data_IF_277230142263
#
_entry.id   IF_277230142263
#
_cell.length_a   1.000
_cell.length_b   1.000
_cell.length_c   1.000
_cell.angle_alpha   90.00
_cell.angle_beta   90.00
_cell.angle_gamma   90.00
#
_symmetry.space_group_name_H-M   'P 1'
#
loop_
_entity.id
_entity.type
_entity.pdbx_description
1 polymer ?
#
# COMPACT_ATOMS: atom_id res chain seq x y z
N UNK A 1 -13.64 -6.23 1.52
CA UNK A 1 -13.08 -6.34 2.64
C UNK A 1 -13.31 -7.70 3.71
N UNK A 2 -12.58 -8.12 4.63
CA UNK A 2 -12.36 -9.08 5.50
C UNK A 2 -12.19 -8.62 6.50
N UNK A 3 -12.03 -7.46 6.74
CA UNK A 3 -11.62 -6.81 8.18
C UNK A 3 -12.76 -6.20 9.05
N UNK A 4 -13.22 -5.36 8.10
CA UNK A 4 -14.26 -4.64 8.77
C UNK A 4 -15.53 -4.94 7.47
N UNK A 5 -16.98 -4.72 8.15
CA UNK A 5 -18.38 -4.68 7.75
C UNK A 5 -18.21 -3.99 6.43
N UNK A 6 -19.38 -3.81 5.58
CA UNK A 6 -19.46 -3.32 4.16
C UNK A 6 -20.01 -1.73 4.27
N UNK A 7 -20.65 -1.98 5.89
CA UNK A 7 -21.06 -0.38 6.15
C UNK A 7 -20.25 0.67 6.81
N UNK A 8 -18.90 -0.12 7.63
CA UNK A 8 -18.21 0.80 7.93
C UNK A 8 -17.18 1.35 6.83
N UNK A 9 -17.11 0.30 5.89
CA UNK A 9 -16.68 0.70 4.35
C UNK A 9 -16.86 2.13 3.76
N UNK A 10 -17.99 1.61 3.30
CA UNK A 10 -19.27 2.65 3.24
C UNK A 10 -19.33 4.07 3.62
N UNK A 11 -19.01 4.31 5.22
CA UNK A 11 -19.67 5.20 5.78
C UNK A 11 -17.89 6.03 5.52
N UNK A 12 -17.02 5.41 5.76
CA UNK A 12 -15.55 6.06 5.54
C UNK A 12 -15.26 6.72 3.89
N UNK A 13 -16.01 5.66 2.65
CA UNK A 13 -16.14 6.47 1.32
C UNK A 13 -16.71 7.61 1.28
N UNK A 14 -17.97 7.36 2.18
CA UNK A 14 -19.27 8.95 2.11
C UNK A 14 -18.37 10.22 2.90
N UNK A 15 -17.66 10.02 3.70
CA UNK A 15 -17.02 10.94 4.90
C UNK A 15 -16.25 11.95 3.80
N UNK A 16 -15.14 10.92 3.17
CA UNK A 16 -14.34 11.35 1.72
C UNK A 16 -15.22 11.81 0.96
N UNK A 17 -16.03 11.62 0.25
CA UNK A 17 -16.80 12.07 -1.30
C UNK A 17 -17.40 13.43 -0.60
N UNK A 18 -17.84 13.24 0.41
CA UNK A 18 -19.03 14.37 1.33
C UNK A 18 -18.23 15.60 1.73
N UNK A 19 -16.82 15.24 2.03
CA UNK A 19 -15.59 16.16 2.55
C UNK A 19 -16.26 16.46 3.89
N UNK A 20 -16.77 15.18 5.00
CA UNK A 20 -17.29 15.85 6.59
C UNK A 20 -16.93 14.95 7.23
N UNK A 21 -16.32 14.95 8.12
CA UNK A 21 -16.02 14.00 9.64
C UNK A 21 -16.78 13.15 9.72
N UNK A 22 -16.17 11.87 9.78
CA UNK A 22 -16.89 10.64 10.25
C UNK A 22 -17.90 10.36 11.19
N UNK A 23 -17.68 11.29 12.44
CA UNK A 23 -18.28 11.21 13.28
C UNK A 23 -19.20 12.37 13.36
N UNK A 24 -19.55 12.83 12.31
CA UNK A 24 -20.57 14.21 12.01
C UNK A 24 -21.84 13.09 10.75
N UNK A 25 -21.49 12.43 10.42
CA UNK A 25 -22.04 11.49 9.33
C UNK A 25 -23.20 11.15 10.48
N UNK A 26 -22.82 10.20 11.51
CA UNK A 26 -24.21 9.64 12.38
C UNK A 26 -24.90 10.87 12.54
N UNK A 27 -25.08 12.32 13.04
CA UNK A 27 -25.49 12.87 13.06
C UNK A 27 -26.46 13.76 12.20
N UNK A 28 -25.91 13.45 11.32
CA UNK A 28 -26.57 13.94 9.79
C UNK A 28 -27.89 13.93 9.50
N UNK A 29 -29.02 14.85 9.41
CA UNK A 29 -30.33 14.23 9.17
C UNK A 29 -30.21 13.48 7.83
N UNK A 30 -31.08 12.68 8.08
CA UNK A 30 -31.25 11.67 6.28
C UNK A 30 -31.96 12.08 5.25
N UNK A 31 -32.31 13.69 5.08
CA UNK A 31 -32.64 14.44 4.19
C UNK A 31 -31.63 14.98 3.73
N UNK A 32 -30.56 15.23 4.50
CA UNK A 32 -29.11 16.37 4.50
C UNK A 32 -28.11 14.94 3.47
N UNK A 33 -28.81 13.92 4.15
CA UNK A 33 -27.41 12.76 3.66
C UNK A 33 -27.77 12.11 2.07
N UNK A 34 -29.22 12.11 1.72
CA UNK A 34 -29.79 12.32 0.67
C UNK A 34 -29.52 13.13 -0.57
N UNK A 35 -29.70 14.31 -0.12
CA UNK A 35 -29.31 15.35 -0.73
C UNK A 35 -27.74 15.33 -1.26
N UNK A 36 -27.29 15.48 -0.22
CA UNK A 36 -25.33 15.69 -0.99
C UNK A 36 -25.17 14.26 -1.87
N UNK A 37 -25.48 12.85 -1.43
CA UNK A 37 -25.33 11.36 -2.35
C UNK A 37 -26.21 11.81 -3.80
N UNK A 38 -27.10 12.69 -3.64
CA UNK A 38 -27.95 12.61 -4.98
C UNK A 38 -26.49 13.87 -5.80
N UNK A 39 -26.12 14.71 -5.08
CA UNK A 39 -25.00 16.00 -5.80
C UNK A 39 -23.76 14.80 -5.92
N UNK A 40 -23.28 14.13 -5.10
CA UNK A 40 -22.04 13.33 -5.46
C UNK A 40 -22.22 12.52 -6.86
N UNK A 41 -23.54 11.91 -6.64
CA UNK A 41 -23.76 11.08 -7.85
C UNK A 41 -24.51 11.62 -9.24
N UNK A 42 -24.78 12.74 -9.05
CA UNK A 42 -24.78 13.41 -10.31
C UNK A 42 -23.31 14.29 -11.03
N UNK A 43 -22.41 14.02 -10.09
CA UNK A 43 -20.96 14.29 -10.56
C UNK A 43 -20.13 13.78 -10.78
N UNK A 44 -20.59 12.27 -10.59
CA UNK A 44 -19.68 11.37 -10.85
C UNK A 44 -20.27 9.93 -11.41
N UNK A 45 -19.38 9.55 -12.42
CA UNK A 45 -20.27 8.40 -13.36
C UNK A 45 -19.81 7.32 -12.55
N UNK A 46 -18.78 6.58 -11.46
CA UNK A 46 -18.35 5.26 -10.68
C UNK A 46 -19.61 4.35 -10.14
N UNK A 47 -19.21 3.15 -10.76
CA UNK A 47 -19.71 2.54 -9.44
C UNK A 47 -19.16 1.93 -8.58
N UNK A 48 -19.58 1.77 -7.13
CA UNK A 48 -18.77 1.20 -6.35
C UNK A 48 -19.29 -0.34 -6.07
N UNK A 49 -19.32 -1.43 -6.16
CA UNK A 49 -19.83 -2.47 -5.16
C UNK A 49 -18.37 -2.75 -3.85
N UNK A 50 -19.31 -3.18 -2.27
CA UNK A 50 -18.38 -3.46 -1.45
C UNK A 50 -18.73 -4.66 -1.28
N UNK A 51 -18.04 -5.74 -0.84
CA UNK A 51 -18.60 -6.99 -0.74
C UNK A 51 -17.42 -7.47 0.81
N UNK A 52 -18.06 -7.51 2.03
CA UNK A 52 -17.29 -8.34 3.13
C UNK A 52 -17.38 -9.69 3.06
N UNK A 53 -16.67 -10.51 3.36
CA UNK A 53 -16.19 -11.77 3.37
C UNK A 53 -15.60 -11.93 5.17
N UNK A 54 -15.91 -12.87 5.46
CA UNK A 54 -15.58 -13.32 7.44
C UNK A 54 -13.98 -13.60 6.67
N UNK A 55 -13.04 -13.38 7.55
CA UNK A 55 -11.34 -13.03 7.86
C UNK A 55 -11.17 -14.71 7.30
N UNK A 56 -10.22 -15.08 6.74
CA UNK A 56 -9.13 -16.33 6.22
C UNK A 56 -10.25 -17.13 6.00
N UNK A 57 -11.58 -16.93 5.00
CA UNK A 57 -12.27 -17.57 4.79
C UNK A 57 -12.24 -17.31 3.08
N UNK A 58 -12.00 -16.47 2.76
CA UNK A 58 -12.47 -15.88 1.09
C UNK A 58 -11.19 -15.86 0.76
N UNK A 59 -11.20 -16.53 -0.69
CA UNK A 59 -9.94 -16.84 -1.61
C UNK A 59 -10.76 -17.01 -3.29
N UNK A 60 -9.62 -16.67 -4.30
CA UNK A 60 -9.97 -16.24 -5.35
C UNK A 60 -10.78 -16.69 -6.07
N UNK A 61 -11.73 -18.16 -5.39
CA UNK A 61 -12.48 -19.01 -6.29
C UNK A 61 -13.85 -18.15 -5.75
N UNK A 62 -14.11 -17.70 -4.69
CA UNK A 62 -14.96 -17.19 -4.27
C UNK A 62 -14.92 -15.49 -4.80
N UNK A 63 -13.78 -14.75 -4.92
CA UNK A 63 -13.61 -13.61 -5.96
C UNK A 63 -14.47 -13.86 -6.81
N UNK A 64 -13.30 -15.09 -7.89
CA UNK A 64 -14.26 -15.26 -9.23
C UNK A 64 -15.49 -15.53 -9.48
N UNK A 65 -16.37 -16.30 -8.51
CA UNK A 65 -17.72 -16.65 -8.45
C UNK A 65 -18.18 -15.49 -8.61
N UNK A 66 -17.76 -14.19 -7.67
CA UNK A 66 -19.05 -12.71 -6.97
C UNK A 66 -18.79 -12.38 -8.31
N UNK A 67 -17.21 -11.93 -9.12
CA UNK A 67 -17.36 -11.29 -10.39
C UNK A 67 -18.20 -11.27 -11.15
N UNK A 68 -18.28 -12.93 -11.78
CA UNK A 68 -18.91 -13.85 -13.06
C UNK A 68 -20.64 -13.25 -12.04
N UNK A 69 -20.88 -13.15 -11.36
CA UNK A 69 -22.25 -12.93 -10.91
C UNK A 69 -22.56 -11.68 -11.11
N UNK A 70 -21.71 -10.53 -10.64
CA UNK A 70 -22.11 -9.32 -11.30
C UNK A 70 -22.10 -8.97 -12.81
N UNK A 71 -21.13 -9.33 -13.46
CA UNK A 71 -21.18 -9.51 -15.02
C UNK A 71 -22.60 -9.76 -15.44
N UNK A 72 -23.48 -11.08 -14.93
CA UNK A 72 -24.58 -11.50 -15.12
C UNK A 72 -25.45 -11.49 -14.85
N UNK A 73 -25.63 -10.67 -13.71
CA UNK A 73 -26.83 -9.98 -12.64
C UNK A 73 -26.93 -8.56 -13.04
N UNK A 74 -25.86 -7.97 -13.06
CA UNK A 74 -25.87 -6.62 -12.73
C UNK A 74 -25.23 -5.70 -13.74
N UNK A 75 -25.04 -6.39 -14.91
CA UNK A 75 -23.88 -6.24 -15.73
C UNK A 75 -22.66 -5.30 -15.55
N UNK A 76 -22.45 -5.51 -14.38
CA UNK A 76 -21.08 -4.59 -14.13
C UNK A 76 -19.89 -5.25 -14.30
N UNK A 77 -18.73 -4.67 -14.86
CA UNK A 77 -17.23 -4.97 -14.97
C UNK A 77 -16.55 -4.12 -14.13
N UNK A 78 -16.03 -4.52 -13.61
CA UNK A 78 -14.64 -3.61 -12.49
C UNK A 78 -13.54 -3.51 -13.55
N UNK A 79 -13.23 -1.80 -13.20
CA UNK A 79 -12.00 -1.23 -13.96
C UNK A 79 -10.92 -1.20 -12.61
N UNK A 80 -11.21 -1.87 -11.32
CA UNK A 80 -10.35 -1.76 -11.14
C UNK A 80 -10.84 -2.70 -9.06
N UNK A 81 -10.53 -3.61 -8.17
CA UNK A 81 -10.66 -4.11 -7.43
C UNK A 81 -9.87 -4.15 -6.31
N UNK A 82 -10.20 -3.85 -5.28
CA UNK A 82 -9.53 -3.68 -3.85
C UNK A 82 -9.50 -4.99 -3.20
N UNK A 83 -9.16 -5.49 -2.35
CA UNK A 83 -8.78 -6.37 -1.05
C UNK A 83 -8.47 -5.96 -0.50
N UNK A 84 -8.69 -5.78 0.88
CA UNK A 84 -8.57 -5.34 1.88
C UNK A 84 -8.56 -6.49 3.03
N UNK A 85 -7.49 -6.73 3.51
CA UNK A 85 -5.98 -7.01 2.72
C UNK A 85 -5.45 -8.66 2.52
N UNK A 86 -4.48 -8.75 1.88
CA UNK A 86 -4.03 -10.08 1.34
C UNK A 86 -3.70 -10.69 2.18
N UNK A 87 -3.17 -10.56 3.16
CA UNK A 87 -2.93 -11.75 4.38
C UNK A 87 -3.73 -12.29 5.67
N UNK A 88 -4.91 -11.99 5.11
CA UNK A 88 -6.36 -12.59 5.86
C UNK A 88 -6.96 -12.99 4.63
N UNK A 89 -6.89 -13.40 3.37
CA UNK A 89 -6.95 -14.17 2.34
C UNK A 89 -6.88 -15.86 2.42
N UNK A 90 -7.62 -16.63 2.43
CA UNK A 90 -7.59 -17.59 2.11
C UNK A 90 -6.54 -18.32 0.73
N UNK A 91 -5.73 -18.94 0.65
CA UNK A 91 -5.28 -20.16 -0.52
C UNK A 91 -6.45 -20.75 -1.22
N UNK A 92 -6.71 -21.14 -2.09
CA UNK A 92 -7.54 -22.15 -2.75
C UNK A 92 -6.40 -23.26 -3.25
N UNK A 93 -5.13 -23.09 -3.56
CA UNK A 93 -4.78 -24.12 -3.78
C UNK A 93 -4.18 -24.98 -2.81
N UNK A 94 -3.84 -24.18 -1.18
CA UNK A 94 -3.39 -25.10 0.44
C UNK A 94 -4.46 -25.24 1.07
N UNK A 95 -5.64 -25.38 0.53
CA UNK A 95 -6.86 -26.02 1.46
C UNK A 95 -6.95 -27.28 1.24
N UNK A 96 -6.90 -27.81 2.40
CA UNK A 96 -6.87 -29.47 3.05
C UNK A 96 -5.20 -29.92 2.93
N UNK A 97 -4.31 -28.90 2.73
CA UNK A 97 -2.81 -29.60 3.14
C UNK A 97 -2.78 -30.21 4.43
N UNK A 98 -2.73 -31.28 4.83
CA UNK A 98 -2.70 -31.22 6.43
C UNK A 98 -1.27 -31.46 6.21
N UNK A 99 0.03 -30.70 7.14
CA UNK A 99 1.17 -30.46 7.46
C UNK A 99 0.88 -29.08 8.45
N UNK A 100 2.72 -28.60 8.72
CA UNK A 100 3.24 -27.38 8.87
C UNK A 100 3.47 -26.55 7.47
N UNK A 101 2.00 -26.06 6.96
CA UNK A 101 2.65 -24.81 5.94
C UNK A 101 3.15 -23.69 6.75
N UNK A 102 4.27 -23.10 5.98
CA UNK A 102 4.97 -22.69 6.14
C UNK A 102 4.63 -21.31 5.99
N UNK A 103 4.35 -20.55 6.64
CA UNK A 103 3.44 -18.97 6.39
C UNK A 103 4.06 -18.19 5.17
N UNK A 104 5.29 -18.19 4.99
CA UNK A 104 6.07 -17.86 3.76
C UNK A 104 5.63 -18.04 2.24
N UNK A 105 5.08 -19.89 2.38
CA UNK A 105 4.90 -20.38 1.21
C UNK A 105 3.03 -19.83 1.17
N UNK A 106 2.98 -19.81 2.61
CA UNK A 106 1.16 -19.82 2.19
C UNK A 106 0.95 -18.44 1.66
N UNK A 107 1.40 -17.32 2.12
CA UNK A 107 1.06 -15.69 1.32
C UNK A 107 1.69 -15.54 0.14
N UNK A 108 2.51 -16.04 -0.66
CA UNK A 108 3.18 -16.43 -1.96
C UNK A 108 2.29 -16.96 -2.68
N UNK A 109 1.45 -18.31 -2.39
CA UNK A 109 0.42 -18.39 -3.11
C UNK A 109 -0.97 -17.43 -3.08
N UNK A 110 -1.66 -16.92 -2.06
CA UNK A 110 -1.96 -16.42 -2.15
C UNK A 110 -2.02 -15.04 -3.08
N UNK A 111 -0.45 -14.37 -3.26
CA UNK A 111 -0.43 -13.65 -4.10
C UNK A 111 -0.66 -13.79 -5.55
N UNK A 112 0.44 -15.00 -5.79
CA UNK A 112 0.21 -15.81 -7.22
C UNK A 112 -1.10 -15.89 -7.50
N UNK A 113 -2.54 -16.14 -6.99
CA UNK A 113 -3.19 -16.57 -6.97
C UNK A 113 -4.52 -15.31 -7.64
N UNK A 114 -3.73 -14.63 -6.47
CA UNK A 114 -4.79 -13.00 -7.08
C UNK A 114 -4.34 -12.29 -7.81
N UNK A 115 -2.79 -12.54 -8.19
CA UNK A 115 -2.30 -12.08 -9.80
C UNK A 115 -2.73 -12.84 -11.40
N UNK A 116 -3.25 -14.23 -10.85
CA UNK A 116 -3.52 -14.95 -12.04
C UNK A 116 -5.24 -14.32 -11.88
N UNK A 117 -5.87 -14.40 -10.77
CA UNK A 117 -7.39 -13.51 -11.28
C UNK A 117 -7.73 -12.27 -11.80
N UNK A 118 -5.78 -11.34 -11.63
CA UNK A 118 -6.21 -9.63 -12.65
C UNK A 118 -5.72 -9.86 -14.00
N UNK A 119 -4.96 -11.55 -14.11
CA UNK A 119 -4.83 -11.79 -15.34
C UNK A 119 -6.47 -12.37 -16.18
N UNK A 120 -6.39 -13.46 -15.50
CA UNK A 120 -7.83 -13.47 -15.91
C UNK A 120 -9.10 -12.73 -16.47
N UNK A 121 -9.15 -11.80 -15.56
CA UNK A 121 -10.26 -10.90 -15.32
C UNK A 121 -10.14 -9.60 -16.32
N UNK A 122 -8.53 -9.42 -16.85
CA UNK A 122 -8.07 -8.10 -17.55
C UNK A 122 -8.35 -6.81 -16.30
N UNK A 123 -8.12 -7.24 -15.24
CA UNK A 123 -8.34 -5.84 -14.33
C UNK A 123 -7.27 -5.64 -13.10
N UNK A 124 -6.79 -4.54 -13.15
CA UNK A 124 -5.79 -3.94 -11.64
C UNK A 124 -6.40 -4.56 -10.33
N UNK A 125 -6.07 -5.18 -9.55
CA UNK A 125 -5.81 -5.89 -8.28
C UNK A 125 -5.26 -4.81 -7.61
N UNK A 126 -5.62 -4.16 -6.51
CA UNK A 126 -4.96 -3.53 -5.47
C UNK A 126 -4.90 -4.25 -4.25
N UNK A 127 -4.47 -4.50 -3.49
CA UNK A 127 -4.39 -4.95 -1.75
C UNK A 127 -3.34 -4.17 -1.26
N UNK A 128 -3.37 -4.44 0.07
CA UNK A 128 -2.23 -4.17 1.21
C UNK A 128 -1.35 -5.43 1.75
N UNK A 129 -0.24 -5.18 2.19
CA UNK A 129 0.18 -5.91 3.53
C UNK A 129 1.27 -5.25 4.94
N UNK A 130 1.10 -5.97 5.52
CA UNK A 130 1.35 -5.07 7.13
C UNK A 130 2.82 -5.10 6.80
N UNK A 131 3.89 -4.36 7.39
CA UNK A 131 5.50 -4.36 7.42
C UNK A 131 5.61 -5.54 8.82
N UNK A 132 6.78 -6.05 8.67
CA UNK A 132 7.50 -6.73 9.67
C UNK A 132 7.58 -5.85 11.56
N UNK A 133 8.09 -6.45 12.25
CA UNK A 133 7.79 -5.10 13.45
C UNK A 133 9.33 -4.80 13.35
N UNK A 134 10.13 -4.99 13.10
CA UNK A 134 11.90 -4.15 12.57
C UNK A 134 11.18 -3.10 11.31
N UNK A 135 10.24 -3.32 10.18
CA UNK A 135 9.82 -2.25 9.93
C UNK A 135 8.88 -1.18 10.17
N UNK A 136 8.32 -1.57 11.43
CA UNK A 136 7.28 -0.74 11.92
C UNK A 136 7.76 0.55 12.87
N UNK A 137 8.66 0.00 13.36
CA UNK A 137 9.48 1.05 14.46
C UNK A 137 10.91 2.10 13.12
N UNK A 138 10.61 1.43 11.71
CA UNK A 138 11.47 1.93 10.98
C UNK A 138 11.58 3.18 10.25
N UNK A 139 12.65 4.11 10.51
CA UNK A 139 11.95 5.67 9.09
C UNK A 139 12.09 5.03 7.86
N UNK A 140 12.80 4.32 7.62
CA UNK A 140 13.10 3.64 6.04
C UNK A 140 12.75 1.92 5.75
N UNK A 141 11.59 2.45 5.43
CA UNK A 141 10.81 1.14 4.70
C UNK A 141 11.65 0.29 3.79
N UNK A 142 11.98 -1.06 3.73
CA UNK A 142 12.38 -1.91 2.28
C UNK A 142 11.75 -2.78 1.77
N UNK A 143 12.09 -3.61 0.91
CA UNK A 143 11.14 -4.67 0.62
C UNK A 143 11.29 -5.99 1.62
N UNK A 144 12.82 -6.13 2.15
CA UNK A 144 12.59 -6.97 3.32
C UNK A 144 11.39 -6.35 4.41
N UNK A 145 10.91 -5.44 4.77
CA UNK A 145 10.05 -5.32 5.93
C UNK A 145 8.68 -5.45 5.33
N UNK A 146 8.67 -6.07 4.58
CA UNK A 146 7.03 -6.72 3.90
C UNK A 146 6.70 -7.98 5.00
N UNK A 147 6.24 -8.13 5.79
CA UNK A 147 5.37 -9.18 6.45
C UNK A 147 5.65 -10.31 5.92
N UNK A 148 6.23 -11.28 6.51
CA UNK A 148 6.33 -12.85 5.91
C UNK A 148 6.95 -13.04 4.85
N UNK A 149 7.28 -12.65 3.67
CA UNK A 149 7.74 -13.24 2.57
C UNK A 149 8.43 -12.09 1.37
N UNK A 150 9.57 -12.65 0.92
CA UNK A 150 9.91 -11.89 -0.38
C UNK A 150 9.29 -12.73 -1.53
N UNK A 151 8.62 -13.80 -1.44
CA UNK A 151 7.16 -14.03 -2.60
C UNK A 151 6.21 -12.79 -3.04
N UNK A 152 5.99 -12.06 -1.77
CA UNK A 152 5.17 -10.74 -2.20
C UNK A 152 5.81 -10.10 -2.84
N UNK A 153 7.02 -9.03 -2.48
CA UNK A 153 7.51 -8.45 -3.48
C UNK A 153 7.90 -9.17 -4.99
N UNK A 154 8.22 -10.31 -5.02
CA UNK A 154 8.47 -11.23 -6.14
C UNK A 154 7.36 -11.01 -7.37
N UNK A 155 5.82 -11.11 -6.89
CA UNK A 155 4.64 -11.55 -7.06
C UNK A 155 4.36 -9.86 -7.33
N UNK A 156 4.26 -8.90 -6.94
CA UNK A 156 3.95 -7.70 -7.09
C UNK A 156 4.46 -6.97 -8.39
N UNK A 157 3.62 -6.12 -9.28
CA UNK A 157 4.50 -5.11 -10.25
C UNK A 157 4.77 -3.72 -9.61
N UNK A 158 4.04 -3.59 -8.72
CA UNK A 158 4.13 -1.87 -8.31
C UNK A 158 4.01 -2.32 -6.80
N UNK A 159 4.81 -1.82 -6.12
CA UNK A 159 4.71 -1.82 -4.56
C UNK A 159 5.19 -0.50 -3.98
N UNK A 160 4.55 0.38 -3.21
CA UNK A 160 4.65 1.32 -2.19
C UNK A 160 4.56 1.32 -0.83
N UNK A 161 5.47 1.44 0.07
CA UNK A 161 5.15 2.11 1.51
C UNK A 161 4.69 3.39 2.19
N UNK A 162 3.64 3.14 2.88
CA UNK A 162 3.24 4.43 3.98
C UNK A 162 4.09 4.45 5.07
N UNK A 163 4.60 5.26 5.32
CA UNK A 163 5.54 5.63 6.96
C UNK A 163 4.78 6.45 7.20
N UNK A 164 4.85 6.35 8.44
CA UNK A 164 4.57 7.26 8.93
C UNK A 164 5.15 7.21 10.44
N UNK A 165 5.35 8.33 11.29
CA UNK A 165 6.01 8.78 12.42
C UNK A 165 5.48 10.06 13.16
N UNK A 166 6.35 10.22 14.64
CA UNK A 166 5.51 11.43 15.53
C UNK A 166 5.65 12.94 14.39
N UNK A 167 6.37 12.84 13.63
CA UNK A 167 6.58 14.36 13.38
C UNK A 167 5.69 14.58 11.53
N UNK A 168 5.96 13.24 11.49
CA UNK A 168 4.92 13.38 10.30
C UNK A 168 3.27 13.15 10.52
N UNK A 169 3.05 12.44 11.34
CA UNK A 169 1.34 12.73 12.20
C UNK A 169 1.29 14.02 12.98
N UNK A 170 2.15 15.18 13.50
CA UNK A 170 2.00 16.05 14.00
C UNK A 170 1.60 16.59 12.61
N UNK A 171 1.97 16.81 12.04
CA UNK A 171 2.02 17.85 10.37
C UNK A 171 0.67 17.12 9.77
N UNK A 172 0.08 16.05 10.42
CA UNK A 172 -1.13 15.43 9.56
C UNK A 172 -0.55 15.09 7.66
N UNK A 173 0.45 14.26 7.98
CA UNK A 173 1.22 13.65 6.98
C UNK A 173 1.52 12.19 6.92
N UNK A 174 1.52 12.22 5.64
CA UNK A 174 2.53 10.37 5.56
C UNK A 174 3.24 10.41 4.43
N UNK A 175 4.62 9.79 4.54
CA UNK A 175 5.08 9.82 3.47
C UNK A 175 4.92 8.02 2.57
N UNK A 176 5.02 8.59 1.52
CA UNK A 176 5.24 7.48 0.35
C UNK A 176 6.31 7.32 0.04
N UNK A 177 6.89 5.86 -0.29
CA UNK A 177 7.92 5.24 -0.23
C UNK A 177 7.76 4.28 -1.73
N UNK A 178 8.35 4.79 -2.90
CA UNK A 178 8.33 3.46 -3.79
C UNK A 178 9.08 2.25 -3.89
N UNK A 179 8.69 1.15 -2.99
CA UNK A 179 9.66 -0.07 -3.18
C UNK A 179 9.98 -1.24 -4.34
N UNK A 180 8.76 -0.82 -5.23
CA UNK A 180 9.14 -1.93 -6.57
C UNK A 180 8.17 -0.93 -7.76
N UNK A 181 8.42 -1.01 -9.08
CA UNK A 181 8.40 -0.27 -10.12
C UNK A 181 8.21 -1.39 -11.35
N UNK A 182 7.80 -1.82 -11.74
CA UNK A 182 8.25 -2.77 -13.67
C UNK A 182 7.73 -1.92 -14.43
N UNK A 183 7.85 -1.02 -14.28
CA UNK A 183 6.73 -0.50 -15.61
C UNK A 183 7.57 1.03 -15.78
N UNK A 184 8.49 1.11 -15.13
CA UNK A 184 8.88 2.91 -14.39
C UNK A 184 10.26 2.66 -14.17
N UNK A 185 11.52 3.75 -14.08
CA UNK A 185 11.94 3.74 -13.50
C UNK A 185 12.14 3.92 -11.72
N UNK A 186 12.67 3.08 -11.14
CA UNK A 186 12.15 3.20 -9.89
C UNK A 186 12.98 4.14 -8.82
N UNK A 187 13.31 4.55 -9.44
CA UNK A 187 14.42 5.77 -8.87
C UNK A 187 14.05 7.26 -8.90
N UNK A 188 12.20 7.34 -10.49
CA UNK A 188 11.85 8.45 -10.46
C UNK A 188 10.43 8.65 -9.59
N UNK A 189 10.58 9.64 -8.68
CA UNK A 189 9.64 9.42 -7.58
C UNK A 189 9.88 8.72 -6.47
N UNK A 190 10.97 8.54 -5.69
CA UNK A 190 10.98 7.45 -5.06
C UNK A 190 10.63 7.88 -3.62
N UNK A 191 10.30 9.05 -3.21
CA UNK A 191 9.62 9.42 -2.12
C UNK A 191 9.10 10.68 -2.13
N UNK A 192 7.64 10.43 -1.50
CA UNK A 192 7.07 12.12 -1.81
C UNK A 192 5.66 11.83 -0.32
N UNK A 193 5.76 13.29 0.30
CA UNK A 193 4.63 13.29 1.10
C UNK A 193 3.22 13.80 0.58
N UNK A 194 2.30 13.00 1.36
CA UNK A 194 1.11 13.90 1.11
C UNK A 194 -0.11 13.95 2.14
N UNK A 195 -0.47 14.82 2.57
CA UNK A 195 -1.43 15.61 3.30
C UNK A 195 -2.73 14.58 3.67
N UNK A 196 -3.10 14.09 4.76
CA UNK A 196 -4.18 13.26 5.53
C UNK A 196 -4.78 13.91 6.74
N UNK A 197 -6.17 13.76 6.05
CA UNK A 197 -7.41 14.23 6.92
C UNK A 197 -7.68 13.04 7.25
N UNK A 198 -7.76 12.43 9.13
CA UNK A 198 -7.69 11.17 9.02
C UNK A 198 -9.65 11.38 9.52
N UNK A 199 -10.18 12.67 9.80
CA UNK A 199 -11.39 12.57 10.43
C UNK A 199 -12.42 12.57 9.14
N UNK A 200 -11.76 12.96 7.91
CA UNK A 200 -12.21 13.00 6.60
C UNK A 200 -12.23 11.64 5.71
N UNK A 201 -11.06 10.81 6.32
CA UNK A 201 -10.88 9.53 5.47
C UNK A 201 -9.71 10.05 4.61
N UNK A 202 -9.29 11.16 4.53
CA UNK A 202 -9.18 12.17 3.02
C UNK A 202 -7.62 12.60 3.06
N UNK A 203 -7.42 11.68 1.63
CA UNK A 203 -5.34 12.26 1.05
C UNK A 203 -5.49 13.55 0.40
N UNK A 204 -4.51 14.22 0.36
CA UNK A 204 -4.48 15.40 -0.22
C UNK A 204 -3.57 15.77 -0.86
N UNK A 205 -2.74 16.75 -1.50
CA UNK A 205 -1.44 17.16 -1.86
C UNK A 205 -1.14 18.35 -1.17
N UNK A 206 0.29 18.09 -0.65
CA UNK A 206 0.84 18.93 -0.07
C UNK A 206 2.36 19.44 -0.36
N UNK A 207 2.56 20.57 -0.17
CA UNK A 207 4.32 20.99 -0.88
C UNK A 207 5.19 20.41 -0.13
N UNK A 208 6.16 20.24 -1.45
CA UNK A 208 6.96 18.60 -1.08
C UNK A 208 8.49 19.72 -0.36
N UNK A 209 8.25 20.82 -0.72
CA UNK A 209 9.50 21.87 0.13
C UNK A 209 9.50 21.99 1.14
N UNK A 210 7.96 21.88 1.74
CA UNK A 210 7.63 22.22 3.30
C UNK A 210 7.78 21.48 4.18
N UNK A 211 8.36 19.64 2.90
CA UNK A 211 7.98 18.69 3.85
C UNK A 211 9.27 18.15 5.28
N UNK A 212 9.08 17.97 6.43
CA UNK A 212 10.18 17.70 7.20
C UNK A 212 11.21 16.97 6.66
N UNK A 213 10.89 15.95 5.60
CA UNK A 213 11.92 15.21 5.23
C UNK A 213 12.65 15.64 4.18
N UNK A 214 12.47 16.73 3.43
CA UNK A 214 13.00 17.79 2.38
C UNK A 214 14.43 18.76 2.82
N UNK A 215 13.95 19.55 4.11
CA UNK A 215 14.88 19.78 4.63
C UNK A 215 16.43 18.96 4.34
N UNK A 216 17.11 20.01 3.67
CA UNK A 216 18.49 19.86 3.34
C UNK A 216 19.15 19.08 4.47
N UNK A 217 19.99 18.22 4.28
CA UNK A 217 20.92 17.70 5.73
C UNK A 217 21.99 18.86 5.80
N UNK A 218 22.11 19.24 6.97
CA UNK A 218 23.33 20.22 7.22
C UNK A 218 24.06 20.07 6.58
N UNK A 219 24.72 20.74 5.49
CA UNK A 219 26.43 20.51 5.14
C UNK A 219 27.52 20.11 6.07
N UNK A 220 26.92 18.45 6.42
CA UNK A 220 28.12 17.88 7.22
C UNK A 220 29.77 18.23 6.12
N UNK A 221 30.27 19.45 6.11
CA UNK A 221 31.40 19.69 5.54
C UNK A 221 32.24 18.46 5.61
N UNK A 222 33.07 18.30 5.05
CA UNK A 222 34.21 17.39 4.35
C UNK A 222 34.68 17.01 6.12
N UNK A 223 34.17 15.76 6.45
CA UNK A 223 34.74 15.14 7.74
C UNK A 223 36.10 14.93 7.96
N UNK A 224 36.91 16.11 7.85
CA UNK A 224 38.45 15.51 8.01
C UNK A 224 38.88 15.10 9.09
N UNK A 225 38.70 13.79 8.93
CA UNK A 225 39.03 12.81 9.93
C UNK A 225 40.75 13.30 10.37
N UNK A 226 41.17 13.97 11.42
CA UNK A 226 42.17 14.29 12.03
C UNK A 226 42.93 13.28 12.73
N UNK A 227 42.23 12.17 12.67
CA UNK A 227 42.91 10.59 13.38
C UNK A 227 44.28 10.36 12.43
N UNK A 228 45.21 11.10 12.46
CA UNK A 228 46.37 11.09 12.39
C UNK A 228 46.94 10.31 12.64
N UNK A 229 46.88 8.62 12.97
CA UNK A 229 47.95 7.89 13.27
C UNK A 229 48.63 6.74 11.18
N UNK A 230 49.25 8.06 11.38
CA UNK A 230 50.30 7.75 9.89
C UNK A 230 50.65 6.50 10.23
N UNK A 231 49.99 5.60 8.90
CA UNK A 231 51.08 4.46 8.02
C UNK A 231 51.07 4.69 6.49
N UNK A 232 51.98 5.57 5.82
CA UNK A 232 52.49 5.79 4.68
C UNK A 232 53.06 4.67 4.22
N UNK A 233 51.43 4.37 3.47
CA UNK A 233 51.80 2.63 2.25
C UNK A 233 52.96 3.51 1.28
N UNK A 234 54.37 3.25 1.38
CA UNK A 234 55.53 3.29 0.39
C UNK A 234 54.69 2.74 -0.79
N UNK A 235 55.11 4.19 -1.84
CA UNK A 235 54.78 4.10 -3.20
C UNK A 235 55.78 3.24 -4.10
N UNK A 236 56.65 1.88 -3.32
CA UNK A 236 57.00 1.09 -4.37
C UNK A 236 56.40 0.26 -4.76
N UNK A 237 55.32 -0.29 -4.75
CA UNK A 237 54.45 -1.58 -5.25
C UNK A 237 54.60 -1.50 -6.83
N UNK A 238 54.63 -0.41 -7.80
CA UNK A 238 54.41 -0.54 -8.79
C UNK A 238 55.66 0.20 -10.30
N UNK A 239 56.64 -0.01 -9.53
CA UNK A 239 58.08 -0.31 -10.58
C UNK A 239 58.62 -1.54 -11.24
N UNK A 240 57.61 -2.67 -11.25
CA UNK A 240 57.79 -3.71 -12.04
C UNK A 240 56.97 -4.31 -13.23
N UNK A 241 56.15 -3.32 -13.69
CA UNK A 241 55.30 -3.50 -14.79
C UNK A 241 56.57 -2.83 -16.09
N UNK A 242 57.37 -3.54 -16.33
CA UNK A 242 57.58 -2.92 -17.95
C UNK A 242 56.94 -4.27 -19.17
N UNK A 243 56.30 -3.28 -20.19
CA UNK A 243 56.26 -3.73 -21.19
C UNK A 243 57.19 -5.17 -21.56
#
# INVERSE_FOLDING_TARGET
TMEMAEERIAERIDANLMNVPIDQLENMSSKMFKDRIQTIASKTQGKLIIKEYPTGQANTSHFRALLNELKLKKNFVPEVIFIDYLNICASARMKGMGGSINSYSYIKSIAEEIRGLAVEFDVPIMSATQTTRSGYNSDDVGLEDTSESFGLPATADFMFALISNEELNANGQILVKQLKNRYNDPGAYQRFTIGVDRSKMKLFDVDQNKSPLNKPEPDKGPVFDNSSSGQRLKAERFSSFKM
#
